data_IF_939711560045
#
_entry.id   IF_939711560045
#
_cell.length_a   1.000
_cell.length_b   1.000
_cell.length_c   1.000
_cell.angle_alpha   90.00
_cell.angle_beta   90.00
_cell.angle_gamma   90.00
#
_symmetry.space_group_name_H-M   'P 1'
#
loop_
_entity.id
_entity.type
_entity.pdbx_description
1 polymer ?
#
# COMPACT_ATOMS: atom_id res chain seq x y z
N UNK A 1 9.63 7.85 5.72
CA UNK A 1 9.83 7.69 4.15
C UNK A 1 8.79 7.54 3.02
N UNK A 2 8.38 8.33 1.73
CA UNK A 2 7.54 8.06 0.31
C UNK A 2 7.62 7.33 -0.36
N UNK A 3 6.61 6.28 0.10
CA UNK A 3 6.68 5.07 -0.65
C UNK A 3 6.15 4.89 -2.19
N UNK A 4 5.63 6.45 -2.75
CA UNK A 4 5.25 6.80 -3.73
C UNK A 4 3.86 6.05 -4.22
N UNK A 5 2.85 5.50 -3.41
CA UNK A 5 2.25 4.43 -3.42
C UNK A 5 0.45 5.39 -3.46
N UNK A 6 0.91 6.67 -2.54
CA UNK A 6 -0.37 7.43 -2.50
C UNK A 6 -0.60 8.30 -3.92
N UNK A 7 -1.84 7.89 -4.01
CA UNK A 7 -2.10 8.86 -5.58
C UNK A 7 -1.99 10.44 -5.66
N UNK A 8 -1.69 11.18 -6.66
CA UNK A 8 -1.57 12.44 -6.70
C UNK A 8 -2.99 12.80 -6.90
N UNK A 9 -3.94 13.95 -5.97
CA UNK A 9 -4.88 14.33 -6.83
C UNK A 9 -4.72 15.04 -8.07
N UNK A 10 -5.68 14.83 -9.12
CA UNK A 10 -5.34 15.47 -10.37
C UNK A 10 -6.37 16.01 -10.88
N UNK A 11 -7.83 16.82 -10.15
CA UNK A 11 -8.58 17.85 -10.53
C UNK A 11 -8.77 18.58 -11.76
N UNK A 12 -9.08 18.27 -12.93
CA UNK A 12 -9.66 20.15 -13.41
C UNK A 12 -10.93 20.02 -13.50
N UNK A 13 -11.81 20.68 -12.61
CA UNK A 13 -13.07 20.96 -12.83
C UNK A 13 -14.25 19.70 -11.82
N UNK A 14 -15.13 19.16 -12.59
CA UNK A 14 -15.84 17.89 -11.99
C UNK A 14 -15.51 16.25 -11.97
N UNK A 15 -14.48 16.39 -12.59
CA UNK A 15 -13.65 15.14 -12.83
C UNK A 15 -12.80 15.00 -11.75
N UNK A 16 -12.96 13.68 -10.59
CA UNK A 16 -12.09 13.83 -9.66
C UNK A 16 -11.29 12.17 -10.25
N UNK A 17 -10.09 13.22 -10.85
CA UNK A 17 -9.22 12.07 -11.40
C UNK A 17 -7.46 11.77 -10.63
N UNK A 18 -7.21 10.63 -10.73
CA UNK A 18 -5.85 10.87 -9.34
C UNK A 18 -5.22 10.14 -10.02
N UNK A 19 -3.98 10.83 -10.65
CA UNK A 19 -2.64 10.44 -11.43
C UNK A 19 -1.90 9.53 -10.59
N UNK A 20 -0.75 9.07 -11.43
CA UNK A 20 0.36 8.20 -10.69
C UNK A 20 1.05 9.03 -9.83
N UNK A 21 1.59 8.58 -9.13
CA UNK A 21 2.80 9.43 -8.30
C UNK A 21 4.03 8.68 -8.70
N UNK A 22 4.73 9.79 -9.74
CA UNK A 22 6.31 9.09 -10.06
C UNK A 22 7.51 9.63 -9.22
N UNK A 23 6.97 10.22 -7.89
CA UNK A 23 7.96 10.23 -6.83
C UNK A 23 8.33 9.36 -6.07
N UNK A 24 8.77 9.29 -4.87
CA UNK A 24 9.41 8.29 -4.13
C UNK A 24 10.35 7.15 -4.12
N UNK A 25 10.70 6.02 -3.46
CA UNK A 25 11.21 4.90 -3.53
C UNK A 25 10.56 4.24 -4.20
N UNK A 26 11.09 3.66 -5.62
CA UNK A 26 10.69 3.12 -6.74
C UNK A 26 11.06 1.35 -6.10
N UNK A 27 11.81 1.12 -5.40
CA UNK A 27 12.39 -0.40 -5.33
C UNK A 27 11.08 -0.94 -3.94
N UNK A 28 10.40 0.14 -3.12
CA UNK A 28 9.81 -0.12 -2.10
C UNK A 28 8.57 -0.32 -2.84
N UNK A 29 8.27 0.93 -4.09
CA UNK A 29 7.15 0.76 -4.23
C UNK A 29 6.76 -0.58 -5.19
N UNK A 30 7.60 -1.13 -5.77
CA UNK A 30 7.44 -2.54 -6.36
C UNK A 30 7.94 -3.97 -5.54
N UNK A 31 8.32 -3.46 -4.35
CA UNK A 31 8.28 -4.64 -3.57
C UNK A 31 6.66 -4.77 -2.47
N UNK A 32 6.06 -3.48 -2.52
CA UNK A 32 4.43 -3.60 -1.81
C UNK A 32 3.66 -3.87 -3.50
N UNK A 33 4.12 -3.73 -4.86
CA UNK A 33 3.45 -4.29 -5.76
C UNK A 33 3.81 -5.87 -5.95
N UNK A 34 4.24 -6.22 -5.72
CA UNK A 34 5.05 -7.75 -5.67
C UNK A 34 3.84 -8.74 -4.44
N UNK A 35 4.37 -7.77 -3.18
CA UNK A 35 3.14 -8.23 -2.29
C UNK A 35 1.70 -8.42 -2.17
N UNK A 36 1.39 -6.58 -3.07
CA UNK A 36 -0.09 -7.30 -3.57
C UNK A 36 -0.31 -8.13 -4.28
N UNK A 37 0.11 -8.49 -5.48
CA UNK A 37 0.02 -9.44 -6.37
C UNK A 37 -0.02 -11.27 -5.93
N UNK A 38 1.27 -10.80 -4.56
CA UNK A 38 1.42 -12.29 -4.04
C UNK A 38 0.33 -12.95 -3.14
N UNK A 39 -0.41 -11.56 -2.27
CA UNK A 39 -1.57 -11.27 -1.54
C UNK A 39 -3.39 -11.58 -2.10
N UNK A 40 -3.22 -11.20 -3.32
CA UNK A 40 -4.44 -11.23 -4.19
C UNK A 40 -4.74 -12.58 -4.85
N UNK A 41 -3.43 -13.17 -4.50
CA UNK A 41 -3.61 -14.63 -5.43
C UNK A 41 -4.16 -15.42 -4.12
N UNK A 42 -3.51 -15.54 -2.88
CA UNK A 42 -3.09 -16.67 -2.28
C UNK A 42 -4.00 -16.39 -0.74
N UNK A 43 -4.64 -15.25 -0.87
CA UNK A 43 -5.41 -14.84 0.73
C UNK A 43 -6.81 -14.20 0.54
N UNK A 44 -7.64 -14.83 1.21
CA UNK A 44 -9.19 -14.85 1.09
C UNK A 44 -9.22 -13.59 1.43
N UNK A 45 -9.05 -12.91 2.50
CA UNK A 45 -9.43 -11.29 2.77
C UNK A 45 -9.09 -10.62 1.83
N UNK A 46 -7.93 -9.90 1.43
CA UNK A 46 -7.34 -9.45 0.11
C UNK A 46 -8.42 -9.68 -0.64
N UNK A 47 -9.13 -11.06 -1.17
CA UNK A 47 -9.66 -11.25 -2.35
C UNK A 47 -10.60 -10.65 -2.56
N UNK A 48 -11.57 -10.93 -1.03
CA UNK A 48 -12.86 -9.96 -0.14
C UNK A 48 -12.74 -8.49 -0.40
N UNK A 49 -11.67 -7.84 0.00
CA UNK A 49 -11.01 -6.30 -0.16
C UNK A 49 -11.15 -5.94 -1.50
N UNK A 50 -10.74 -6.47 -2.18
CA UNK A 50 -10.47 -6.11 -3.90
C UNK A 50 -11.69 -6.61 -4.72
N UNK A 51 -12.85 -7.11 -3.94
CA UNK A 51 -13.83 -7.53 -4.81
C UNK A 51 -15.08 -6.53 -4.40
N UNK A 52 -14.58 -5.74 -2.84
CA UNK A 52 -15.65 -5.30 -2.66
C UNK A 52 -15.20 -3.48 -2.91
N UNK A 53 -14.05 -3.28 -3.52
CA UNK A 53 -13.66 -2.35 -4.40
C UNK A 53 -14.20 -1.96 -5.89
N UNK A 54 -14.24 -3.60 -6.46
CA UNK A 54 -14.60 -3.57 -7.87
C UNK A 54 -16.20 -3.38 -7.68
N UNK A 55 -16.86 -3.69 -6.62
CA UNK A 55 -18.02 -3.49 -6.56
C UNK A 55 -18.71 -2.06 -6.22
N UNK A 56 -17.82 -1.47 -5.60
CA UNK A 56 -17.23 0.28 -5.45
C UNK A 56 -17.16 1.10 -6.69
N UNK A 57 -16.92 0.29 -8.00
CA UNK A 57 -17.04 0.77 -9.30
C UNK A 57 -15.62 1.09 -9.78
N UNK A 58 -14.40 0.67 -8.57
CA UNK A 58 -12.95 1.30 -8.76
C UNK A 58 -12.35 0.23 -10.07
N UNK A 59 -11.75 0.83 -10.54
CA UNK A 59 -10.89 -0.28 -11.62
C UNK A 59 -9.45 -1.16 -11.25
N UNK A 60 -9.39 -1.99 -11.75
CA UNK A 60 -8.45 -3.09 -10.99
C UNK A 60 -7.42 -2.43 -10.78
N UNK A 61 -6.40 -1.37 -11.30
CA UNK A 61 -5.34 -0.53 -10.94
C UNK A 61 -5.70 0.51 -10.14
N UNK A 62 -6.80 0.60 -9.85
CA UNK A 62 -7.07 1.38 -8.47
C UNK A 62 -7.28 1.01 -7.49
N UNK A 63 -8.12 -0.52 -7.51
CA UNK A 63 -7.94 -1.09 -6.18
C UNK A 63 -6.89 -1.89 -6.14
N UNK A 64 -5.94 -2.04 -6.85
CA UNK A 64 -4.48 -2.44 -6.37
C UNK A 64 -3.71 -1.51 -5.50
N UNK A 65 -3.92 -0.22 -6.02
CA UNK A 65 -3.58 1.24 -5.24
C UNK A 65 -3.59 1.04 -3.70
N UNK A 66 -5.27 0.70 -3.79
CA UNK A 66 -5.65 1.37 -2.54
C UNK A 66 -4.95 -0.26 -1.50
N UNK A 67 -4.94 -1.16 -2.00
CA UNK A 67 -4.43 -2.39 -1.49
C UNK A 67 -2.31 -1.85 -1.22
N UNK A 68 -1.84 -1.62 -2.10
CA UNK A 68 -0.61 -1.21 -1.97
C UNK A 68 -0.78 -0.32 -0.77
N UNK A 69 -1.56 0.67 -0.37
CA UNK A 69 -1.73 1.83 0.47
C UNK A 69 -1.81 1.06 1.85
N UNK A 70 -2.48 0.04 1.75
CA UNK A 70 -2.50 -0.56 3.16
C UNK A 70 -1.68 -1.75 3.02
N UNK A 71 -1.32 -2.14 2.60
CA UNK A 71 0.26 -3.24 2.58
C UNK A 71 1.00 -2.08 3.51
N UNK A 72 1.31 -0.78 2.72
CA UNK A 72 2.47 0.54 2.87
C UNK A 72 2.35 0.57 4.72
N UNK A 73 1.14 0.38 5.47
CA UNK A 73 0.87 0.97 6.46
C UNK A 73 0.98 -0.07 7.46
N UNK A 74 0.77 -1.48 7.08
CA UNK A 74 1.35 -3.00 7.99
C UNK A 74 2.96 -3.03 8.16
N UNK A 75 3.11 -2.70 6.71
CA UNK A 75 4.91 -2.77 6.66
C UNK A 75 5.24 -1.89 7.73
N UNK A 76 4.86 -0.35 7.63
CA UNK A 76 5.24 0.53 8.17
C UNK A 76 5.37 0.17 10.28
N UNK A 77 4.41 -0.35 10.14
CA UNK A 77 3.95 -0.84 11.67
C UNK A 77 4.85 -1.98 12.16
N UNK A 78 4.47 -3.24 11.11
CA UNK A 78 6.11 -3.83 11.87
C UNK A 78 7.53 -3.28 11.65
N UNK A 79 7.94 -2.45 10.96
CA UNK A 79 9.11 -2.03 11.12
C UNK A 79 9.09 -1.46 12.24
N UNK A 80 8.15 -0.23 13.26
CA UNK A 80 8.20 0.15 14.19
C UNK A 80 8.63 -0.61 15.66
N UNK A 81 7.51 -1.60 15.33
CA UNK A 81 7.02 -3.11 16.34
C UNK A 81 8.84 -3.43 16.17
N UNK A 82 9.39 -4.14 15.31
CA UNK A 82 11.01 -4.63 15.10
C UNK A 82 11.83 -3.36 15.85
N UNK A 83 11.57 -2.27 15.58
CA UNK A 83 12.69 -1.20 16.25
C UNK A 83 12.34 -1.42 18.07
N UNK A 84 11.35 -1.05 18.23
CA UNK A 84 11.09 -0.94 19.38
C UNK A 84 11.27 -1.97 20.12
N UNK A 85 11.56 -3.57 19.47
CA UNK A 85 11.78 -4.53 20.24
C UNK A 85 13.49 -4.91 20.10
N UNK A 86 14.65 -4.02 18.96
CA UNK A 86 15.65 -4.15 19.13
C UNK A 86 16.36 -2.95 19.60
N UNK A 87 15.40 -2.01 20.29
CA UNK A 87 15.90 -0.97 21.43
C UNK A 87 15.78 -1.48 22.81
N UNK A 88 14.66 -2.28 22.90
CA UNK A 88 14.09 -3.29 24.31
C UNK A 88 15.88 -4.21 24.29
N UNK A 89 15.74 -4.57 23.10
CA UNK A 89 16.87 -5.78 23.24
C UNK A 89 18.89 -5.15 24.08
N UNK A 90 18.65 -3.67 23.53
CA UNK A 90 19.92 -3.32 23.29
C UNK A 90 20.00 -2.86 24.71
N UNK A 91 19.10 -2.78 25.27
CA UNK A 91 19.03 -1.67 26.89
C UNK A 91 19.52 -2.88 27.75
N UNK A 92 18.95 -4.30 27.38
CA UNK A 92 19.04 -5.29 28.68
C UNK A 92 20.33 -5.85 27.94
N UNK A 93 21.34 -5.48 27.60
CA UNK A 93 22.81 -6.03 27.11
C UNK A 93 24.06 -4.79 27.87
#
# INVERSE_FOLDING_TARGET
MLTGTAPIEASSGKTRRHRLNRGGNRQLNFALYMMALARRRGHPDTRAYVERLRQEGKSDKEALRCLKRQLSNVVFRQLVSDLSEGQARRLTT
#
